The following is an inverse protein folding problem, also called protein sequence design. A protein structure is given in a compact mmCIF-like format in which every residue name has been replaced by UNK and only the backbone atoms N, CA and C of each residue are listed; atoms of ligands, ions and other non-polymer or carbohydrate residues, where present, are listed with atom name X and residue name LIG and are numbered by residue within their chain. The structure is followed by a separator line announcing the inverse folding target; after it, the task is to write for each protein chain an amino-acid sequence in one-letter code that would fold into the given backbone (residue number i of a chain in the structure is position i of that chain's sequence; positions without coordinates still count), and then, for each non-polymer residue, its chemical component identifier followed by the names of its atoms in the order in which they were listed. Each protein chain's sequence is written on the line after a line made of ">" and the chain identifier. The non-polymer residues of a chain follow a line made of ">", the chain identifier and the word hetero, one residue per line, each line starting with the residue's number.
data_IF_862545530445
#
_entry.id   IF_862545530445
#
_cell.length_a   1.000
_cell.length_b   1.000
_cell.length_c   1.000
_cell.angle_alpha   90.00
_cell.angle_beta   90.00
_cell.angle_gamma   90.00
#
_symmetry.space_group_name_H-M   'P 1'
#
loop_
_entity.id
_entity.type
_entity.pdbx_description
1 polymer ?
#
# COMPACT_ATOMS: atom_id res chain seq x y z
N UNK A 1 9.08 -31.00 3.62
CA UNK A 1 7.97 -30.48 5.01
C UNK A 1 9.32 -30.88 5.93
N UNK A 2 9.85 -29.95 6.27
CA UNK A 2 10.55 -29.86 7.85
C UNK A 2 9.84 -30.21 9.23
N UNK A 3 9.77 -31.16 9.92
CA UNK A 3 8.35 -31.45 10.89
C UNK A 3 9.29 -30.37 11.81
N UNK A 4 8.41 -29.42 12.01
CA UNK A 4 8.65 -29.00 13.44
C UNK A 4 8.44 -29.43 14.61
N UNK A 5 9.24 -29.97 15.21
CA UNK A 5 9.59 -30.39 16.74
C UNK A 5 8.82 -29.79 17.60
N UNK A 6 7.65 -30.19 17.44
CA UNK A 6 6.42 -29.21 18.79
C UNK A 6 7.09 -29.74 20.13
N UNK A 7 7.54 -29.18 20.74
CA UNK A 7 8.35 -29.15 22.34
C UNK A 7 6.83 -28.88 23.08
N UNK A 8 6.52 -30.00 24.05
CA UNK A 8 5.23 -30.51 24.57
C UNK A 8 5.61 -28.98 25.73
N UNK A 9 4.49 -28.32 26.28
CA UNK A 9 4.34 -27.57 27.41
C UNK A 9 5.53 -27.62 28.67
N UNK A 10 5.01 -28.98 28.91
CA UNK A 10 5.75 -29.28 30.76
C UNK A 10 6.86 -29.41 30.21
N UNK A 11 7.68 -29.78 29.05
CA UNK A 11 9.04 -29.49 28.40
C UNK A 11 9.48 -28.19 28.68
N UNK A 12 8.89 -27.04 27.89
CA UNK A 12 8.92 -25.51 28.12
C UNK A 12 8.94 -24.96 29.78
N UNK A 13 8.21 -25.86 30.44
CA UNK A 13 7.60 -25.39 31.74
C UNK A 13 9.00 -25.67 32.87
N UNK A 14 9.60 -27.54 32.38
CA UNK A 14 10.66 -27.65 32.96
C UNK A 14 12.20 -26.84 32.87
N UNK A 15 12.19 -26.43 31.20
CA UNK A 15 12.96 -25.70 30.81
C UNK A 15 13.14 -24.36 31.85
N UNK A 16 12.43 -24.07 31.79
CA UNK A 16 12.15 -22.45 32.15
C UNK A 16 12.28 -22.82 34.14
N UNK A 17 12.09 -23.28 35.16
CA UNK A 17 11.80 -23.74 36.36
C UNK A 17 13.39 -23.68 36.69
N UNK A 18 14.00 -24.63 35.68
CA UNK A 18 15.50 -24.97 35.59
C UNK A 18 16.69 -23.66 35.47
N UNK A 19 16.00 -23.33 34.51
CA UNK A 19 17.07 -21.55 34.20
C UNK A 19 16.26 -20.39 35.28
N UNK A 20 15.61 -20.95 35.92
CA UNK A 20 15.08 -19.61 36.79
C UNK A 20 15.97 -20.29 38.23
N UNK A 21 16.24 -21.11 38.47
CA UNK A 21 17.28 -21.43 39.51
C UNK A 21 18.44 -20.88 39.49
N UNK A 22 18.87 -20.82 38.08
CA UNK A 22 20.10 -20.49 37.52
C UNK A 22 20.76 -18.92 37.30
N UNK A 23 20.73 -18.37 38.44
CA UNK A 23 21.35 -16.82 38.82
C UNK A 23 22.71 -16.79 37.45
N UNK A 24 23.39 -17.46 37.03
CA UNK A 24 24.56 -16.74 36.22
C UNK A 24 23.73 -17.02 35.04
N UNK A 25 22.73 -17.63 34.71
CA UNK A 25 22.21 -17.58 33.32
C UNK A 25 21.30 -16.49 33.08
N UNK A 26 20.78 -15.55 34.48
CA UNK A 26 20.60 -14.56 34.10
C UNK A 26 21.26 -13.14 33.69
N UNK A 27 22.65 -13.34 34.51
CA UNK A 27 23.48 -12.53 33.80
C UNK A 27 24.52 -12.68 32.70
N UNK A 28 24.30 -14.01 31.98
CA UNK A 28 24.62 -14.16 30.51
C UNK A 28 24.47 -13.33 29.56
N UNK A 29 25.18 -12.54 28.99
CA UNK A 29 24.76 -11.93 27.71
C UNK A 29 23.32 -12.82 26.43
N UNK A 30 22.46 -12.25 26.16
CA UNK A 30 21.81 -13.15 25.34
C UNK A 30 22.46 -13.38 24.14
N UNK A 31 22.42 -14.22 23.91
CA UNK A 31 23.52 -14.53 22.63
C UNK A 31 22.24 -15.14 21.56
N UNK A 32 21.82 -14.71 20.52
CA UNK A 32 21.05 -14.94 19.60
C UNK A 32 21.56 -15.68 19.23
N UNK A 33 21.72 -17.38 18.71
CA UNK A 33 21.80 -17.69 17.02
C UNK A 33 21.91 -16.74 16.10
N UNK A 34 22.34 -16.95 15.15
CA UNK A 34 22.37 -16.22 14.10
C UNK A 34 21.41 -16.61 13.37
N UNK A 35 19.96 -15.98 12.64
CA UNK A 35 19.13 -17.16 12.06
C UNK A 35 19.81 -17.22 10.54
N UNK A 36 20.05 -18.05 10.14
CA UNK A 36 20.58 -18.46 8.77
C UNK A 36 19.49 -18.72 7.76
N UNK A 37 17.96 -18.93 8.17
CA UNK A 37 16.97 -18.73 7.27
C UNK A 37 17.00 -17.50 6.70
N UNK A 38 16.00 -17.39 5.14
CA UNK A 38 15.72 -16.46 4.77
C UNK A 38 14.64 -15.60 5.37
N UNK A 39 15.16 -14.68 5.41
CA UNK A 39 13.84 -13.96 6.08
C UNK A 39 12.65 -14.15 4.91
N UNK A 40 11.95 -14.27 6.01
CA UNK A 40 10.20 -14.27 5.16
C UNK A 40 10.02 -12.65 3.89
N UNK A 41 9.71 -13.16 2.52
CA UNK A 41 9.73 -11.67 2.01
C UNK A 41 8.52 -10.48 2.92
N UNK A 42 7.79 -11.03 3.53
CA UNK A 42 6.87 -9.94 4.22
C UNK A 42 7.60 -9.31 5.33
N UNK A 43 8.56 -9.39 5.67
CA UNK A 43 9.57 -9.15 7.03
C UNK A 43 9.95 -8.19 6.19
N UNK A 44 9.82 -6.84 7.02
CA UNK A 44 10.39 -5.45 6.74
C UNK A 44 10.11 -5.30 5.28
N UNK A 45 9.01 -5.31 4.63
CA UNK A 45 8.09 -4.83 3.74
C UNK A 45 6.99 -3.76 4.30
N UNK A 46 7.20 -2.62 4.61
CA UNK A 46 6.27 -1.55 4.77
C UNK A 46 4.96 -1.07 3.51
N UNK A 47 5.12 -2.41 2.56
CA UNK A 47 4.20 -1.53 1.20
C UNK A 47 2.82 -2.10 1.57
N UNK A 48 2.30 -0.47 0.93
CA UNK A 48 0.81 -0.45 0.86
C UNK A 48 0.39 -0.03 -0.25
N UNK A 49 -0.56 -0.92 -0.54
CA UNK A 49 -1.04 -1.08 -1.85
C UNK A 49 -2.11 0.81 -1.88
N UNK A 50 -2.36 1.39 -2.43
CA UNK A 50 -3.45 2.64 -2.96
C UNK A 50 -3.95 2.14 -4.36
N UNK A 51 -5.00 2.16 -4.27
CA UNK A 51 -6.12 2.15 -5.88
C UNK A 51 -5.98 3.60 -6.25
N UNK A 52 -6.53 3.93 -7.19
CA UNK A 52 -6.97 5.71 -8.09
C UNK A 52 -7.39 4.63 -9.46
N UNK A 53 -8.87 5.30 -9.05
CA UNK A 53 -9.51 6.01 -9.92
C UNK A 53 -9.89 7.31 -10.92
N UNK A 54 -9.95 7.62 -12.48
CA UNK A 54 -10.70 8.76 -12.55
C UNK A 54 -11.78 8.19 -12.83
N UNK A 55 -13.00 8.59 -12.09
CA UNK A 55 -14.52 8.52 -12.52
C UNK A 55 -15.24 9.45 -12.68
N UNK A 56 -16.18 8.93 -13.60
CA UNK A 56 -17.36 9.85 -14.23
C UNK A 56 -16.85 11.23 -14.91
N UNK A 57 -15.87 10.78 -15.69
CA UNK A 57 -15.14 12.04 -16.00
C UNK A 57 -16.07 12.59 -17.45
N UNK A 58 -16.43 10.84 -18.37
CA UNK A 58 -16.68 11.19 -19.61
C UNK A 58 -15.69 11.28 -20.32
N UNK A 59 -15.59 12.04 -21.55
CA UNK A 59 -14.51 12.42 -22.56
C UNK A 59 -13.74 13.64 -22.04
N UNK A 60 -14.39 14.05 -21.53
CA UNK A 60 -13.64 15.32 -21.33
C UNK A 60 -11.83 15.24 -19.69
N UNK A 61 -11.54 13.87 -19.50
CA UNK A 61 -10.58 13.49 -19.14
C UNK A 61 -9.95 12.51 -19.16
N UNK A 62 -8.67 12.73 -20.15
CA UNK A 62 -8.18 11.58 -20.51
C UNK A 62 -7.24 10.83 -19.39
N UNK A 63 -7.69 10.00 -18.80
CA UNK A 63 -7.12 8.87 -17.76
C UNK A 63 -6.01 8.65 -17.61
N UNK A 64 -5.95 8.29 -19.17
CA UNK A 64 -3.87 7.96 -19.02
C UNK A 64 -3.45 8.92 -18.78
N UNK A 65 -3.55 10.35 -19.51
CA UNK A 65 -2.72 11.47 -18.60
C UNK A 65 -2.39 11.57 -17.63
N UNK A 66 -3.64 11.48 -16.80
CA UNK A 66 -3.61 11.71 -15.15
C UNK A 66 -2.72 10.46 -14.48
N UNK A 67 -2.43 9.51 -15.26
CA UNK A 67 -1.75 8.55 -14.55
C UNK A 67 -0.73 8.59 -14.59
N UNK A 68 -0.34 8.90 -16.24
CA UNK A 68 1.30 9.23 -16.39
C UNK A 68 1.90 10.25 -15.54
N UNK A 69 0.81 11.22 -15.60
CA UNK A 69 1.55 12.47 -14.51
C UNK A 69 1.70 11.96 -13.13
N UNK A 70 0.71 10.80 -12.60
CA UNK A 70 0.92 10.52 -11.02
C UNK A 70 2.06 9.79 -10.96
N UNK A 71 2.22 8.81 -11.93
CA UNK A 71 3.65 7.90 -12.28
C UNK A 71 5.09 8.60 -12.34
N UNK A 72 4.67 9.61 -12.95
CA UNK A 72 5.93 10.39 -13.25
C UNK A 72 6.29 10.96 -11.96
N UNK A 73 5.45 11.52 -11.26
CA UNK A 73 5.72 12.01 -9.64
C UNK A 73 5.74 11.27 -8.55
N UNK A 74 5.46 10.25 -8.37
CA UNK A 74 5.18 9.46 -7.04
C UNK A 74 6.46 8.37 -6.86
N UNK A 75 7.51 9.51 -6.51
CA UNK A 75 8.81 9.17 -5.99
C UNK A 75 8.59 8.25 -5.21
N UNK A 76 9.20 6.68 -4.93
CA UNK A 76 9.61 5.99 -3.74
C UNK A 76 8.05 5.15 -4.13
N UNK A 77 7.53 5.15 -4.93
CA UNK A 77 6.17 4.17 -5.05
C UNK A 77 6.52 3.33 -6.08
N UNK A 78 5.74 2.77 -6.70
CA UNK A 78 5.85 1.59 -7.31
C UNK A 78 4.44 1.75 -8.56
N UNK A 79 4.29 1.69 -9.55
CA UNK A 79 2.84 2.03 -9.91
C UNK A 79 2.65 0.45 -10.81
N UNK A 80 1.15 0.49 -10.76
CA UNK A 80 0.64 -0.68 -11.19
C UNK A 80 -0.59 -0.22 -12.44
N UNK A 81 -0.03 -0.59 -13.56
CA UNK A 81 -1.85 0.12 -14.52
C UNK A 81 -2.42 -0.93 -14.72
N UNK A 82 -3.91 -0.79 -14.71
CA UNK A 82 -4.56 -2.05 -15.12
C UNK A 82 -4.71 -2.07 -16.66
N UNK A 83 -4.50 -3.56 -17.06
CA UNK A 83 -4.55 -3.42 -19.06
C UNK A 83 -4.87 -4.48 -19.49
N UNK A 84 -6.46 -4.46 -19.40
CA UNK A 84 -7.29 -5.81 -19.56
C UNK A 84 -6.88 -6.35 -20.76
N UNK A 85 -7.33 -7.86 -21.05
CA UNK A 85 -6.65 -8.44 -22.28
C UNK A 85 -8.48 -8.85 -22.47
N UNK A 86 -9.40 -7.86 -23.66
CA UNK A 86 -11.12 -8.10 -23.63
C UNK A 86 -11.71 -7.57 -22.90
N UNK A 87 -12.61 -7.53 -22.36
CA UNK A 87 -14.01 -6.92 -21.95
C UNK A 87 -13.75 -6.94 -20.18
N UNK A 88 -12.70 -7.14 -19.39
CA UNK A 88 -12.53 -6.83 -18.47
C UNK A 88 -12.74 -5.21 -17.85
N UNK A 89 -13.62 -4.66 -16.78
CA UNK A 89 -12.96 -3.79 -16.33
C UNK A 89 -12.56 -4.25 -14.76
N UNK A 90 -11.70 -3.09 -14.36
CA UNK A 90 -11.45 -3.22 -13.02
C UNK A 90 -12.15 -2.12 -12.57
N UNK A 91 -12.68 -2.23 -10.93
CA UNK A 91 -12.90 -0.48 -10.51
C UNK A 91 -11.77 -0.14 -9.84
N UNK A 92 -10.64 -0.77 -10.04
CA UNK A 92 -9.53 0.30 -10.24
C UNK A 92 -8.56 0.36 -11.46
N UNK A 93 -8.31 1.67 -12.00
CA UNK A 93 -7.51 1.48 -13.21
C UNK A 93 -5.69 1.52 -13.06
N UNK A 94 -5.75 1.94 -11.81
CA UNK A 94 -4.09 1.86 -11.55
C UNK A 94 -3.63 2.25 -9.96
N UNK A 95 -2.98 1.19 -9.69
CA UNK A 95 -2.36 0.92 -8.01
C UNK A 95 -1.30 1.61 -7.55
N UNK A 96 -0.99 2.63 -6.96
CA UNK A 96 0.55 3.25 -5.80
C UNK A 96 0.61 1.78 -5.13
N UNK A 97 2.09 0.92 -4.85
CA UNK A 97 2.68 0.06 -4.13
C UNK A 97 2.88 1.25 -3.20
N UNK A 98 3.23 2.15 -2.12
CA UNK A 98 4.09 2.76 -1.35
C UNK A 98 4.57 1.99 -1.04
N UNK A 99 6.41 2.01 -0.91
CA UNK A 99 7.43 1.45 -0.40
C UNK A 99 7.67 2.30 1.22
N UNK A 100 8.25 2.16 1.68
CA UNK A 100 8.79 1.93 3.20
C UNK A 100 9.62 3.55 3.21
N UNK A 101 9.96 3.96 2.05
CA UNK A 101 10.74 5.13 1.54
C UNK A 101 9.87 6.32 1.08
N UNK A 102 8.83 5.99 0.69
CA UNK A 102 7.76 7.02 0.31
C UNK A 102 7.14 7.57 0.83
N UNK A 103 6.88 8.86 0.38
CA UNK A 103 6.55 10.11 1.42
C UNK A 103 5.31 10.24 1.09
N UNK A 104 4.57 10.19 2.34
CA UNK A 104 2.47 9.69 1.69
C UNK A 104 2.13 11.45 1.59
N UNK A 105 3.06 12.46 2.20
CA UNK A 105 3.05 14.08 1.75
C UNK A 105 3.20 14.25 0.04
N UNK A 106 4.05 13.57 -0.47
CA UNK A 106 4.94 13.82 -1.47
C UNK A 106 3.54 13.42 -2.63
N UNK A 107 3.15 11.94 -1.96
CA UNK A 107 2.18 11.14 -2.79
C UNK A 107 0.51 12.14 -2.83
N UNK A 108 0.14 12.41 -1.37
CA UNK A 108 -1.22 13.17 -1.16
C UNK A 108 -0.96 14.43 -2.68
N UNK A 109 0.26 15.12 -2.08
CA UNK A 109 0.49 15.92 -3.31
C UNK A 109 0.46 15.82 -4.71
N UNK A 110 1.16 15.18 -5.33
CA UNK A 110 0.65 14.53 -6.54
C UNK A 110 -0.51 14.23 -6.91
N UNK A 111 -1.10 13.34 -6.43
CA UNK A 111 -2.72 13.19 -6.28
C UNK A 111 -3.40 14.22 -6.45
N UNK A 112 -3.05 15.49 -5.47
CA UNK A 112 -3.84 16.80 -5.22
C UNK A 112 -3.65 17.40 -7.00
N UNK A 113 -2.27 17.32 -7.04
CA UNK A 113 -2.00 18.35 -8.25
C UNK A 113 -2.72 17.62 -9.36
N UNK A 114 -2.59 16.46 -9.41
CA UNK A 114 -3.52 15.66 -10.54
C UNK A 114 -4.48 16.46 -10.79
N UNK A 115 -5.61 15.97 -9.93
CA UNK A 115 -6.93 16.48 -9.85
C UNK A 115 -7.24 17.89 -10.01
N UNK A 116 -6.25 18.76 -9.37
CA UNK A 116 -6.34 20.36 -9.82
C UNK A 116 -5.86 20.62 -11.70
N UNK A 117 -5.18 20.02 -11.77
CA UNK A 117 -5.00 20.56 -13.41
C UNK A 117 -5.80 19.65 -13.93
N UNK A 118 -6.16 18.27 -14.37
CA UNK A 118 -6.64 17.32 -14.97
C UNK A 118 -8.15 17.16 -15.05
N UNK A 119 -8.65 17.36 -13.62
CA UNK A 119 -10.43 17.21 -13.41
C UNK A 119 -10.74 18.17 -12.91
N UNK A 120 -10.59 18.94 -11.97
CA UNK A 120 -11.22 20.35 -11.01
C UNK A 120 -11.31 21.73 -12.43
N UNK A 121 -10.87 22.05 -13.82
CA UNK A 121 -11.58 22.47 -14.65
C UNK A 121 -12.57 22.27 -14.86
N UNK A 122 -12.45 21.00 -15.31
CA UNK A 122 -13.65 20.35 -16.24
C UNK A 122 -14.76 19.85 -15.57
N UNK A 123 -14.82 20.71 -14.49
CA UNK A 123 -16.25 20.73 -13.45
C UNK A 123 -17.12 22.38 -13.90
N UNK A 124 -17.66 22.65 -15.02
CA UNK A 124 -18.38 23.57 -15.15
C UNK A 124 -19.33 23.78 -13.84
N UNK A 125 -19.58 22.69 -13.53
CA UNK A 125 -20.64 22.99 -12.30
C UNK A 125 -20.71 22.65 -11.29
N UNK A 126 -21.05 23.00 -10.26
CA UNK A 126 -20.84 22.20 -8.49
C UNK A 126 -21.61 20.78 -8.73
N UNK A 127 -22.47 20.21 -9.92
CA UNK A 127 -22.96 18.75 -9.47
C UNK A 127 -22.15 18.00 -10.52
N UNK A 128 -20.64 18.28 -11.35
CA UNK A 128 -20.12 17.83 -11.95
C UNK A 128 -19.83 16.66 -11.18
N UNK A 129 -20.04 15.28 -11.34
CA UNK A 129 -19.50 14.01 -11.04
C UNK A 129 -18.15 13.93 -11.08
N UNK A 130 -17.30 14.10 -12.13
CA UNK A 130 -15.91 13.92 -11.93
C UNK A 130 -14.93 13.84 -10.96
N UNK A 131 -14.10 12.82 -10.67
CA UNK A 131 -13.38 12.80 -9.39
C UNK A 131 -12.14 11.63 -9.29
N UNK A 132 -10.80 12.43 -8.68
CA UNK A 132 -9.99 10.86 -8.38
C UNK A 132 -10.56 10.64 -7.18
N UNK A 133 -10.69 9.53 -7.48
CA UNK A 133 -11.43 8.37 -6.54
C UNK A 133 -9.80 7.43 -5.68
N UNK A 134 -9.45 7.44 -4.19
CA UNK A 134 -8.46 7.08 -3.75
C UNK A 134 -9.24 5.63 -3.02
N UNK A 135 -8.79 4.68 -2.87
CA UNK A 135 -8.93 3.48 -2.22
C UNK A 135 -8.13 2.38 -1.56
N UNK A 136 -8.18 2.45 -0.69
CA UNK A 136 -7.29 1.56 0.45
C UNK A 136 -7.54 0.65 1.07
N UNK A 137 -7.55 -0.26 0.99
CA UNK A 137 -8.21 -1.84 1.71
C UNK A 137 -7.56 -1.62 3.32
N UNK A 138 -9.01 -1.87 4.03
CA UNK A 138 -8.84 -2.05 5.26
C UNK A 138 -9.53 -3.03 5.81
N UNK A 139 -8.76 -4.58 6.04
CA UNK A 139 -9.33 -5.78 6.22
C UNK A 139 -10.77 -6.13 5.24
N UNK A 140 -11.49 -6.32 5.57
CA UNK A 140 -12.83 -6.83 4.64
C UNK A 140 -13.25 -5.24 3.95
N UNK A 141 -13.13 -4.33 4.43
CA UNK A 141 -13.55 -3.15 4.57
C UNK A 141 -12.51 -2.21 3.05
N UNK A 142 -13.45 -1.27 3.04
CA UNK A 142 -12.29 -0.06 1.86
C UNK A 142 -12.60 1.10 2.11
N UNK A 143 -11.21 1.93 2.63
CA UNK A 143 -11.70 3.34 2.75
C UNK A 143 -11.21 4.28 1.62
N UNK A 144 -12.16 5.05 0.98
CA UNK A 144 -12.55 6.00 0.02
C UNK A 144 -12.60 7.08 0.07
N UNK A 145 -11.21 8.08 -0.42
CA UNK A 145 -10.92 9.44 -0.15
C UNK A 145 -11.46 9.94 -2.00
N UNK A 146 -12.33 10.82 -1.91
CA UNK A 146 -12.76 11.26 -3.71
C UNK A 146 -12.43 12.84 -3.48
N UNK A 147 -11.37 13.00 -3.88
CA UNK A 147 -10.87 14.36 -4.71
C UNK A 147 -12.19 15.25 -4.94
N UNK A 148 -12.52 16.40 -4.65
CA UNK A 148 -13.33 17.58 -5.10
C UNK A 148 -14.87 16.65 -4.58
N UNK A 149 -14.90 16.16 -3.87
CA UNK A 149 -16.40 15.60 -3.48
C UNK A 149 -16.01 15.83 -1.79
N UNK A 150 -15.39 14.23 -1.45
CA UNK A 150 -15.67 14.29 0.44
C UNK A 150 -14.29 15.03 0.82
N UNK A 151 -13.16 15.53 -0.19
CA UNK A 151 -11.96 16.31 0.37
C UNK A 151 -11.70 17.23 -0.83
N UNK A 152 -11.66 18.18 -0.30
CA UNK A 152 -11.86 19.44 -0.85
C UNK A 152 -10.63 20.74 -0.54
N UNK A 153 -9.36 19.84 0.18
CA UNK A 153 -8.19 20.93 0.12
C UNK A 153 -7.49 19.92 0.46
N UNK A 154 -6.03 20.71 -0.24
CA UNK A 154 -5.12 19.90 -0.12
C UNK A 154 -4.55 19.07 1.01
N UNK A 155 -4.45 20.26 2.02
CA UNK A 155 -4.19 19.87 3.41
C UNK A 155 -5.14 18.63 3.93
N UNK A 156 -6.34 18.77 3.84
CA UNK A 156 -7.04 17.75 4.16
C UNK A 156 -6.88 16.45 3.62
N UNK A 157 -6.36 16.04 2.38
CA UNK A 157 -6.00 15.30 1.77
C UNK A 157 -5.01 14.31 2.04
N UNK A 158 -3.37 15.26 2.49
CA UNK A 158 -2.80 15.03 3.50
C UNK A 158 -3.11 14.33 5.14
N UNK A 159 -3.73 15.19 5.42
CA UNK A 159 -3.92 14.34 7.02
C UNK A 159 -4.87 12.63 6.79
N UNK A 160 -5.67 12.51 5.65
CA UNK A 160 -6.59 11.69 5.77
C UNK A 160 -5.77 10.75 5.49
N UNK A 161 -4.54 10.69 4.24
CA UNK A 161 -4.09 10.10 3.73
C UNK A 161 -3.08 9.23 4.57
N UNK A 162 -1.97 10.70 5.70
CA UNK A 162 -1.32 10.01 6.63
C UNK A 162 -2.38 9.35 7.50
N UNK A 163 -3.48 9.19 8.10
CA UNK A 163 -4.36 8.69 9.17
C UNK A 163 -4.57 7.17 8.37
N UNK A 164 -4.70 7.17 7.28
CA UNK A 164 -5.00 5.82 6.36
C UNK A 164 -4.32 4.98 6.22
N UNK A 165 -3.09 5.44 5.81
CA UNK A 165 -1.28 4.54 5.88
C UNK A 165 -1.00 4.47 7.48
N UNK A 166 -1.36 5.31 7.97
CA UNK A 166 -0.77 4.72 9.63
C UNK A 166 -1.79 3.26 10.02
N UNK A 167 -2.94 3.83 9.63
CA UNK A 167 -3.89 2.39 10.20
C UNK A 167 -3.18 1.32 8.99
N UNK A 168 -2.87 1.42 8.41
CA UNK A 168 -2.98 0.14 6.99
C UNK A 168 -1.13 -0.49 7.84
N UNK A 169 -0.48 0.06 8.17
CA UNK A 169 0.52 0.09 8.75
C UNK A 169 -0.02 -1.25 9.91
N UNK A 170 -0.88 -1.31 10.38
CA UNK A 170 -1.17 -2.55 11.77
C UNK A 170 -0.97 -4.06 11.24
N UNK A 171 -0.10 -4.66 11.94
CA UNK A 171 0.40 -5.89 11.67
C UNK A 171 -1.28 -6.64 10.73
N UNK A 172 -2.13 -6.64 11.83
CA UNK A 172 -3.53 -7.19 11.22
C UNK A 172 -3.99 -6.94 9.51
N UNK A 173 -3.96 -5.84 9.48
CA UNK A 173 -4.21 -5.60 8.16
C UNK A 173 -2.70 -5.52 6.81
N UNK A 174 -1.32 -5.64 7.29
CA UNK A 174 -0.10 -6.21 6.19
C UNK A 174 -0.81 -7.04 5.20
N UNK A 175 -1.49 -8.25 5.80
CA UNK A 175 -1.15 -9.29 4.96
C UNK A 175 -2.50 -9.60 3.69
N UNK A 176 -3.14 -8.30 3.85
CA UNK A 176 -4.42 -8.10 2.79
C UNK A 176 -3.26 -7.23 2.17
N UNK A 177 -2.44 -5.99 2.20
CA UNK A 177 -1.69 -5.39 1.32
C UNK A 177 -0.53 -6.29 0.32
N UNK A 178 0.10 -7.30 1.77
CA UNK A 178 0.85 -8.25 0.84
C UNK A 178 -0.09 -8.79 -0.47
N UNK A 179 -0.82 -9.52 0.24
CA UNK A 179 -2.14 -9.86 -0.80
C UNK A 179 -2.20 -9.33 -1.83
N UNK A 180 -2.60 -8.26 -1.99
CA UNK A 180 -3.12 -7.68 -3.01
C UNK A 180 -1.73 -7.22 -3.82
N UNK A 181 -0.92 -6.74 -3.46
CA UNK A 181 1.05 -6.55 -4.08
C UNK A 181 0.90 -7.68 -4.87
N UNK A 182 1.00 -9.18 -4.31
CA UNK A 182 1.43 -10.34 -5.11
C UNK A 182 0.15 -10.22 -5.97
N UNK A 183 -1.13 -9.74 -6.09
CA UNK A 183 -1.79 -10.33 -7.10
C UNK A 183 -1.50 -9.52 -8.17
N UNK A 184 -0.90 -8.35 -7.70
CA UNK A 184 -0.58 -7.48 -8.95
C UNK A 184 0.89 -7.61 -9.63
N UNK A 185 1.76 -8.23 -8.87
CA UNK A 185 2.75 -8.86 -9.46
C UNK A 185 2.73 -10.50 -9.87
N UNK A 186 1.48 -11.07 -10.07
CA UNK A 186 1.53 -12.38 -10.56
C UNK A 186 0.54 -12.10 -11.79
N UNK A 187 -0.21 -11.09 -11.70
CA UNK A 187 -1.07 -11.18 -13.04
C UNK A 187 -0.43 -10.34 -14.04
N UNK A 188 -1.37 -11.01 -15.18
CA UNK A 188 -1.30 -10.72 -16.50
C UNK A 188 -1.77 -9.22 -16.88
N UNK A 189 -2.87 -8.94 -15.68
CA UNK A 189 -3.33 -7.51 -16.51
C UNK A 189 -3.21 -6.78 -15.92
N UNK A 190 -1.86 -6.25 -15.26
CA UNK A 190 -1.41 -5.68 -14.23
C UNK A 190 -0.19 -4.96 -14.37
N UNK A 191 0.45 -4.29 -15.27
CA UNK A 191 1.42 -4.06 -15.59
C UNK A 191 1.97 -2.77 -14.97
N UNK A 192 3.61 -3.42 -14.21
CA UNK A 192 4.30 -2.35 -13.83
C UNK A 192 4.89 -1.57 -14.93
N UNK A 193 4.28 0.16 -14.40
CA UNK A 193 4.99 1.09 -14.30
C UNK A 193 6.67 1.72 -14.29
N UNK A 194 7.48 1.77 -14.87
CA UNK A 194 8.62 1.89 -14.50
C UNK A 194 8.73 3.62 -15.10
N UNK A 195 8.48 4.16 -13.44
CA UNK A 195 8.96 5.10 -12.63
C UNK A 195 10.65 6.05 -13.17
N UNK A 196 10.53 6.54 -14.17
CA UNK A 196 11.87 7.00 -14.43
C UNK A 196 12.67 7.77 -13.38
N UNK A 197 13.71 7.34 -12.40
CA UNK A 197 14.65 7.89 -12.36
C UNK A 197 15.82 6.64 -12.43
N UNK A 198 16.25 5.51 -13.38
CA UNK A 198 17.62 5.33 -13.08
C UNK A 198 18.68 5.66 -13.87
N UNK A 199 19.53 6.90 -13.65
CA UNK A 199 20.38 7.25 -14.67
C UNK A 199 21.26 8.05 -13.99
#
# INVERSE_FOLDING_TARGET
>A
MRDLKKISTTEVERVLLADADNMDAWEAPITVARSSGPRPEWYGRKEIAIGISVADCGNQVDAQQVYDFVASGATGATVYEFKPSGIAGAAVDSYLVLSAVASVTSIANILWMAYDRFIAPKKPRARDSAYLQIIVQRGNETINLTLGENVSTQQALVEQLKAIVADAEKPELRLNHAAKIRELEESDLWVKIRTGNES
#
